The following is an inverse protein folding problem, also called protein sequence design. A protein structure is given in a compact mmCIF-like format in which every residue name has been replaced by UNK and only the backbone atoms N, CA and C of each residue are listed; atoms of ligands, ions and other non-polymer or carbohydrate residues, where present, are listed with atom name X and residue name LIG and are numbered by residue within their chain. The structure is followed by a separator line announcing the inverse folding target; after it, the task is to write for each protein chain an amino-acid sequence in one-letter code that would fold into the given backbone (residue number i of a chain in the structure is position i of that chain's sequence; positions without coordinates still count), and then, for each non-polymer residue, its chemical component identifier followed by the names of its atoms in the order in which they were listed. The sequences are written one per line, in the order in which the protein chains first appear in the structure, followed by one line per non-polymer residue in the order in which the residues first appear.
data_IF_343078490086
#
_entry.id   IF_343078490086
#
_cell.length_a   1.000
_cell.length_b   1.000
_cell.length_c   1.000
_cell.angle_alpha   90.00
_cell.angle_beta   90.00
_cell.angle_gamma   90.00
#
_symmetry.space_group_name_H-M   'P 1'
#
loop_
_entity.id
_entity.type
_entity.pdbx_description
1 polymer ?
#
# COMPACT_ATOMS: atom_id res chain seq x y z
N UNK A 1 7.57 36.46 48.97
CA UNK A 1 6.20 35.65 49.03
C UNK A 1 5.78 34.37 48.63
N UNK A 2 5.29 33.32 49.57
CA UNK A 2 5.20 32.12 49.17
C UNK A 2 4.35 31.56 48.43
N UNK A 3 4.35 30.45 47.36
CA UNK A 3 3.85 29.15 47.98
C UNK A 3 4.43 28.41 47.21
N UNK A 4 4.34 26.98 47.97
CA UNK A 4 5.13 25.88 48.05
C UNK A 4 3.39 24.98 47.67
N UNK A 5 3.71 23.68 47.18
CA UNK A 5 2.98 22.28 47.27
C UNK A 5 1.62 22.29 46.51
N UNK A 6 1.37 21.37 45.79
CA UNK A 6 0.80 20.35 46.19
C UNK A 6 0.90 19.23 44.95
N UNK A 7 1.67 17.24 45.84
CA UNK A 7 1.98 16.62 44.88
C UNK A 7 0.21 16.10 45.36
N UNK A 8 -0.63 14.60 44.75
CA UNK A 8 -1.17 14.00 44.30
C UNK A 8 -1.60 13.00 43.38
N UNK A 9 -1.50 11.64 43.13
CA UNK A 9 -1.40 10.79 44.05
C UNK A 9 -1.67 9.67 43.31
N UNK A 10 -0.86 8.44 43.34
CA UNK A 10 -0.87 7.00 42.59
C UNK A 10 -1.84 6.87 42.79
N UNK A 11 -2.48 5.76 41.63
CA UNK A 11 -3.84 4.88 42.01
C UNK A 11 -3.01 3.73 41.17
N UNK A 12 -2.70 2.68 42.16
CA UNK A 12 -2.17 1.15 41.39
C UNK A 12 -3.34 0.21 41.97
N UNK A 13 -3.83 -0.28 40.62
CA UNK A 13 -5.12 -1.29 40.79
C UNK A 13 -4.17 -2.77 41.07
N UNK A 14 -4.98 -3.19 42.46
CA UNK A 14 -4.25 -4.36 42.70
C UNK A 14 -5.83 -5.37 42.50
N UNK A 15 -5.35 -6.46 41.58
CA UNK A 15 -6.28 -7.45 40.75
C UNK A 15 -5.86 -8.93 42.31
N UNK A 16 -6.85 -9.57 42.59
CA UNK A 16 -7.10 -10.15 43.35
C UNK A 16 -7.37 -11.36 42.50
N UNK A 17 -6.74 -12.83 43.60
CA UNK A 17 -7.09 -13.94 42.62
C UNK A 17 -8.01 -15.03 43.24
N UNK A 18 -8.88 -15.31 42.15
CA UNK A 18 -9.63 -16.57 42.05
C UNK A 18 -9.24 -17.77 41.63
N UNK A 19 -8.83 -18.91 42.48
CA UNK A 19 -8.52 -20.39 42.35
C UNK A 19 -9.67 -20.82 42.46
N UNK A 20 -9.82 -21.35 41.61
CA UNK A 20 -10.72 -22.92 42.30
C UNK A 20 -10.54 -24.10 41.05
N UNK A 21 -10.24 -24.90 42.46
CA UNK A 21 -9.50 -26.33 42.19
C UNK A 21 -11.07 -26.97 42.26
N UNK A 22 -11.59 -27.93 41.57
CA UNK A 22 -12.56 -29.22 41.87
C UNK A 22 -11.90 -30.19 40.57
N UNK A 23 -12.19 -31.71 40.64
CA UNK A 23 -11.22 -32.49 41.08
C UNK A 23 -11.57 -33.71 39.56
N UNK A 24 -10.41 -34.38 39.61
CA UNK A 24 -10.52 -35.97 38.87
C UNK A 24 -11.63 -36.27 39.03
N UNK A 25 -11.95 -37.22 38.01
CA UNK A 25 -12.87 -38.28 37.64
C UNK A 25 -11.97 -39.47 37.07
N UNK A 26 -11.36 -40.43 37.32
CA UNK A 26 -10.95 -41.98 36.41
C UNK A 26 -12.88 -42.76 35.75
N UNK A 27 -12.39 -42.85 34.89
CA UNK A 27 -13.20 -44.30 34.45
C UNK A 27 -13.30 -43.93 32.77
N UNK A 28 -12.90 -45.08 32.11
CA UNK A 28 -13.37 -45.59 30.65
C UNK A 28 -12.60 -46.07 29.91
N UNK A 29 -12.01 -46.95 29.91
CA UNK A 29 -11.42 -47.26 28.47
C UNK A 29 -13.02 -47.88 27.81
N UNK A 30 -13.32 -47.53 26.37
CA UNK A 30 -14.15 -48.10 25.61
C UNK A 30 -13.76 -47.65 24.17
N UNK A 31 -13.10 -49.02 23.64
CA UNK A 31 -13.03 -49.14 21.90
C UNK A 31 -13.95 -48.88 21.50
N UNK A 32 -14.35 -47.63 20.79
CA UNK A 32 -15.21 -47.60 19.78
C UNK A 32 -14.11 -47.46 17.86
N UNK A 33 -14.76 -48.53 17.19
CA UNK A 33 -13.91 -48.82 15.57
C UNK A 33 -14.48 -47.32 15.02
N UNK A 34 -13.62 -46.55 14.30
CA UNK A 34 -14.55 -45.74 13.93
C UNK A 34 -13.96 -46.43 11.81
N UNK A 35 -15.07 -46.24 11.38
CA UNK A 35 -14.89 -47.00 9.89
C UNK A 35 -13.77 -45.92 9.49
N UNK A 36 -12.72 -46.56 8.56
CA UNK A 36 -11.94 -45.68 7.10
C UNK A 36 -12.92 -45.55 6.38
N UNK A 37 -13.45 -44.11 6.37
CA UNK A 37 -13.80 -43.85 5.24
C UNK A 37 -13.11 -43.24 4.32
N UNK A 38 -12.44 -43.78 3.16
CA UNK A 38 -11.02 -43.07 1.89
C UNK A 38 -11.58 -41.61 1.54
N UNK A 39 -11.27 -40.35 2.31
CA UNK A 39 -11.19 -39.28 1.51
C UNK A 39 -10.35 -39.17 0.01
N UNK A 40 -10.71 -39.31 -1.02
CA UNK A 40 -10.55 -39.23 -1.87
C UNK A 40 -10.46 -37.68 -1.71
N UNK A 41 -9.01 -37.25 -1.91
CA UNK A 41 -9.25 -35.80 -2.18
C UNK A 41 -9.62 -35.36 -3.58
N UNK A 42 -10.98 -34.58 -2.98
CA UNK A 42 -11.13 -33.33 -4.35
C UNK A 42 -10.45 -32.13 -4.69
N UNK A 43 -9.92 -32.77 -5.59
CA UNK A 43 -8.90 -31.00 -5.68
C UNK A 43 -9.86 -29.85 -5.81
N UNK A 44 -9.20 -28.92 -5.12
CA UNK A 44 -9.50 -27.72 -4.66
C UNK A 44 -10.34 -27.20 -5.55
N UNK A 45 -10.95 -26.77 -6.42
CA UNK A 45 -12.04 -26.12 -6.70
C UNK A 45 -11.84 -24.54 -6.87
N UNK A 46 -11.10 -23.93 -7.42
CA UNK A 46 -11.05 -22.70 -7.50
C UNK A 46 -12.30 -21.78 -7.26
N UNK A 47 -12.01 -21.26 -6.30
CA UNK A 47 -13.35 -20.28 -5.60
C UNK A 47 -12.87 -19.47 -6.45
N UNK A 48 -14.72 -18.63 -7.64
CA UNK A 48 -14.09 -17.01 -8.62
C UNK A 48 -13.95 -16.21 -7.15
N UNK A 49 -13.30 -15.85 -7.45
CA UNK A 49 -12.58 -14.62 -6.57
C UNK A 49 -13.83 -13.88 -6.72
N UNK A 50 -14.69 -13.27 -6.12
CA UNK A 50 -15.57 -12.23 -6.22
C UNK A 50 -14.95 -10.62 -6.23
N UNK A 51 -14.10 -10.15 -7.32
CA UNK A 51 -13.40 -8.91 -7.08
C UNK A 51 -14.12 -8.27 -6.70
N UNK A 52 -14.47 -7.84 -5.30
CA UNK A 52 -14.67 -6.44 -4.83
C UNK A 52 -13.82 -5.73 -4.80
N UNK A 53 -14.19 -4.79 -5.92
CA UNK A 53 -13.21 -3.93 -6.77
C UNK A 53 -13.17 -2.54 -6.06
N UNK A 54 -12.13 -1.49 -5.86
CA UNK A 54 -11.95 -1.10 -6.84
C UNK A 54 -10.36 -1.22 -7.35
N UNK A 55 -10.08 -1.78 -8.67
CA UNK A 55 -9.09 -1.56 -9.58
C UNK A 55 -9.13 -0.43 -10.47
N UNK A 56 -8.65 -0.02 -11.69
CA UNK A 56 -8.50 0.97 -12.34
C UNK A 56 -9.78 0.90 -13.02
N UNK A 57 -10.79 2.01 -13.13
CA UNK A 57 -12.00 1.61 -13.99
C UNK A 57 -11.98 2.75 -14.93
N UNK A 58 -12.47 2.99 -16.46
CA UNK A 58 -12.35 3.85 -17.52
C UNK A 58 -13.50 4.11 -18.02
N UNK A 59 -13.43 5.46 -18.93
CA UNK A 59 -14.67 6.39 -19.33
C UNK A 59 -14.80 5.07 -20.39
N UNK A 60 -15.40 6.13 -21.33
CA UNK A 60 -15.47 5.53 -23.07
C UNK A 60 -14.82 5.75 -24.03
N UNK A 61 -13.72 6.33 -23.73
CA UNK A 61 -12.98 6.85 -24.45
C UNK A 61 -11.62 6.02 -23.95
N UNK A 62 -11.78 5.04 -23.23
CA UNK A 62 -10.51 4.61 -22.31
C UNK A 62 -9.65 5.35 -21.82
N UNK A 63 -10.27 6.55 -20.66
CA UNK A 63 -8.86 7.36 -20.26
C UNK A 63 -9.53 6.82 -18.51
N UNK A 64 -8.01 6.93 -17.62
CA UNK A 64 -8.07 6.24 -16.47
C UNK A 64 -9.30 7.23 -15.75
N UNK A 65 -10.49 6.80 -15.29
CA UNK A 65 -11.09 7.56 -13.95
C UNK A 65 -10.40 7.67 -12.56
N UNK A 66 -9.81 9.00 -12.36
CA UNK A 66 -9.75 9.49 -10.83
C UNK A 66 -10.47 8.66 -9.58
N UNK A 67 -9.56 8.02 -9.18
CA UNK A 67 -9.64 7.21 -8.15
C UNK A 67 -10.27 8.61 -6.64
N UNK A 68 -11.30 8.96 -6.45
CA UNK A 68 -11.64 10.44 -5.70
C UNK A 68 -10.91 10.04 -4.10
N UNK A 69 -11.00 8.83 -3.62
CA UNK A 69 -10.73 8.31 -2.64
C UNK A 69 -9.02 7.89 -2.33
N UNK A 70 -8.57 8.13 -3.01
CA UNK A 70 -7.05 7.81 -3.05
C UNK A 70 -6.00 7.72 -1.97
N UNK A 71 -6.46 8.96 -1.16
CA UNK A 71 -5.53 9.49 -0.08
C UNK A 71 -5.99 8.64 0.98
N UNK A 72 -7.05 7.79 0.86
CA UNK A 72 -7.49 6.36 1.99
C UNK A 72 -7.06 5.40 1.19
N UNK A 73 -5.95 5.10 0.66
CA UNK A 73 -5.20 4.15 -0.01
C UNK A 73 -4.05 3.82 0.95
N UNK A 74 -3.73 2.66 0.52
CA UNK A 74 -2.36 2.21 1.14
C UNK A 74 -1.28 2.70 0.90
N UNK A 75 -0.99 4.07 1.78
CA UNK A 75 0.42 4.42 1.61
C UNK A 75 1.84 3.76 1.62
N UNK A 76 2.71 4.02 0.65
CA UNK A 76 3.81 2.79 0.34
C UNK A 76 5.18 3.53 0.57
N UNK A 77 5.40 4.52 0.67
CA UNK A 77 6.28 5.58 0.71
C UNK A 77 6.25 7.03 0.49
N UNK A 78 7.29 7.78 0.40
CA UNK A 78 7.10 9.09 0.19
C UNK A 78 8.90 9.67 -0.15
N UNK A 79 9.54 9.43 -1.18
CA UNK A 79 10.78 9.73 -1.38
C UNK A 79 10.98 11.94 -1.72
N UNK A 80 11.86 12.20 -1.61
CA UNK A 80 11.68 13.34 -1.95
C UNK A 80 12.59 13.82 -3.07
N UNK A 81 12.68 14.42 -3.94
CA UNK A 81 13.43 15.51 -5.21
C UNK A 81 13.49 16.63 -5.04
N UNK A 82 14.18 17.12 -3.86
CA UNK A 82 13.90 18.80 -3.74
C UNK A 82 14.62 19.53 -4.99
N UNK A 83 14.09 20.76 -5.55
CA UNK A 83 14.80 21.80 -6.40
C UNK A 83 16.01 22.20 -6.06
N UNK A 84 16.61 22.71 -4.45
CA UNK A 84 17.78 22.84 -3.80
C UNK A 84 18.66 21.59 -4.49
N UNK A 85 18.42 20.58 -4.76
CA UNK A 85 19.21 19.19 -4.84
C UNK A 85 19.07 19.15 -6.27
N UNK A 86 18.49 19.49 -7.28
CA UNK A 86 18.22 19.26 -8.50
C UNK A 86 18.30 20.20 -9.44
N UNK A 87 19.64 21.14 -9.30
CA UNK A 87 20.00 22.80 -9.91
C UNK A 87 18.44 23.48 -10.19
N UNK A 88 18.17 23.53 -9.37
CA UNK A 88 16.77 24.69 -8.82
C UNK A 88 15.36 24.24 -9.30
N UNK A 89 15.67 22.88 -10.23
CA UNK A 89 14.26 22.51 -10.83
C UNK A 89 14.45 20.94 -10.99
N UNK A 90 13.78 20.12 -10.05
CA UNK A 90 13.70 18.97 -10.26
C UNK A 90 12.40 18.70 -11.15
N UNK A 91 12.84 16.98 -12.17
CA UNK A 91 11.82 16.92 -12.39
C UNK A 91 10.73 16.51 -12.73
N UNK A 92 10.43 15.83 -10.84
CA UNK A 92 9.02 15.97 -10.21
C UNK A 92 8.80 16.64 -9.22
N UNK A 93 8.81 17.54 -9.04
CA UNK A 93 8.66 18.43 -7.54
C UNK A 93 7.72 18.24 -6.87
N UNK A 94 7.91 17.74 -5.27
CA UNK A 94 9.12 17.45 -5.05
C UNK A 94 8.92 16.09 -3.70
N UNK A 95 8.03 16.36 -2.91
CA UNK A 95 8.07 15.14 -2.34
C UNK A 95 6.86 13.68 -3.10
N UNK A 96 7.00 13.17 -3.33
CA UNK A 96 6.41 12.01 -3.86
C UNK A 96 5.58 10.79 -2.89
N UNK A 97 4.30 11.37 -2.22
CA UNK A 97 3.35 10.75 -1.87
C UNK A 97 2.99 9.51 -2.51
N UNK A 98 3.55 7.87 -2.34
CA UNK A 98 2.88 7.50 -3.09
C UNK A 98 1.84 6.50 -2.53
N UNK A 99 0.56 5.75 -3.06
CA UNK A 99 -0.34 5.04 -2.57
C UNK A 99 -0.60 3.70 -3.67
N UNK A 100 -1.07 2.77 -3.28
CA UNK A 100 -1.21 1.82 -4.19
C UNK A 100 -3.05 1.08 -3.18
N UNK A 101 -3.30 0.82 -4.33
CA UNK A 101 -4.77 0.28 -4.04
C UNK A 101 -4.96 -0.86 -3.37
N UNK A 102 -6.18 -0.85 -2.19
CA UNK A 102 -6.05 -2.00 -1.34
C UNK A 102 -6.13 -3.10 -1.54
N UNK A 103 -7.08 -3.60 -2.90
CA UNK A 103 -7.15 -5.33 -2.86
C UNK A 103 -5.60 -5.40 -3.76
N UNK A 104 -4.85 -4.54 -4.60
CA UNK A 104 -3.80 -4.92 -4.87
C UNK A 104 -2.73 -4.65 -4.10
N UNK A 105 -2.29 -4.18 -2.70
CA UNK A 105 -1.46 -4.48 -1.69
C UNK A 105 -1.41 -5.65 -0.71
N UNK A 106 -3.53 -6.02 -0.83
CA UNK A 106 -3.78 -7.53 -0.21
C UNK A 106 -3.08 -8.56 -1.00
N UNK A 107 -3.21 -8.71 -2.03
CA UNK A 107 -2.62 -9.59 -3.30
C UNK A 107 -1.25 -9.86 -3.45
N UNK A 108 -0.22 -8.07 -3.05
CA UNK A 108 0.80 -8.31 -3.17
C UNK A 108 1.34 -8.86 -1.70
N UNK A 109 0.94 -8.41 -0.47
CA UNK A 109 1.30 -9.26 0.52
C UNK A 109 1.32 -10.73 0.54
N UNK A 110 0.57 -11.89 -0.18
CA UNK A 110 0.37 -12.70 -0.23
C UNK A 110 0.81 -13.57 -1.06
N UNK A 111 1.82 -12.60 -1.93
CA UNK A 111 2.19 -13.40 -3.76
C UNK A 111 3.61 -12.71 -3.67
N UNK A 112 3.61 -11.34 -3.41
CA UNK A 112 4.84 -10.76 -3.31
C UNK A 112 5.02 -10.33 -4.97
N UNK A 113 3.61 -9.78 -6.18
CA UNK A 113 3.54 -9.54 -7.27
C UNK A 113 2.66 -8.63 -7.19
N UNK A 114 2.68 -7.30 -8.40
CA UNK A 114 1.07 -6.90 -8.74
C UNK A 114 0.41 -7.61 -9.76
N UNK A 115 -0.39 -7.35 -9.87
CA UNK A 115 -1.27 -8.62 -10.15
C UNK A 115 -1.82 -7.61 -11.26
N UNK A 116 -2.71 -8.14 -12.09
CA UNK A 116 -3.41 -7.33 -13.04
C UNK A 116 -4.72 -6.80 -12.62
N UNK A 117 -4.93 -5.22 -12.72
CA UNK A 117 -5.76 -4.36 -12.50
C UNK A 117 -4.94 -3.42 -11.08
N UNK A 118 -3.89 -3.71 -10.95
CA UNK A 118 -2.96 -2.98 -9.49
C UNK A 118 -2.76 -1.50 -10.09
N UNK A 119 -3.35 -0.57 -9.34
CA UNK A 119 -3.33 0.89 -9.30
C UNK A 119 -2.22 1.27 -8.69
N UNK A 120 -1.10 2.20 -9.13
CA UNK A 120 -0.43 2.88 -8.23
C UNK A 120 -0.57 4.42 -8.29
N UNK A 121 -0.42 5.17 -7.49
CA UNK A 121 -0.45 6.76 -7.74
C UNK A 121 0.14 7.43 -6.84
N UNK A 122 1.40 8.54 -7.52
CA UNK A 122 2.30 9.33 -6.92
C UNK A 122 1.24 10.65 -6.96
N UNK A 123 1.40 11.12 -5.95
CA UNK A 123 1.07 12.66 -5.82
C UNK A 123 2.33 13.30 -5.19
N UNK A 124 2.40 14.59 -6.03
CA UNK A 124 3.37 15.30 -6.29
C UNK A 124 2.98 16.42 -5.07
N UNK A 125 3.72 16.79 -3.73
CA UNK A 125 3.87 18.04 -2.78
C UNK A 125 5.09 18.35 -2.85
N UNK A 126 4.92 19.66 -2.73
CA UNK A 126 6.18 20.94 -2.66
C UNK A 126 6.54 20.93 -1.23
N UNK A 127 8.33 21.05 -1.03
CA UNK A 127 8.88 21.40 -0.01
C UNK A 127 8.10 23.17 0.69
N UNK A 128 7.11 22.80 1.25
CA UNK A 128 6.77 23.72 2.80
C UNK A 128 7.96 24.76 3.61
N UNK A 129 8.93 23.62 3.46
CA UNK A 129 9.72 24.09 4.64
C UNK A 129 10.92 23.30 5.04
N UNK A 130 12.16 23.79 5.44
CA UNK A 130 13.50 23.25 5.26
C UNK A 130 13.83 23.10 7.03
N UNK A 131 12.67 23.86 8.04
CA UNK A 131 13.13 23.60 9.45
C UNK A 131 11.90 23.65 10.14
N UNK A 132 11.95 22.81 11.24
CA UNK A 132 10.69 22.79 11.79
C UNK A 132 10.76 22.51 13.86
N UNK A 133 9.62 22.37 14.26
CA UNK A 133 10.78 22.31 16.31
C UNK A 133 11.19 21.02 16.29
N UNK A 134 11.19 20.02 15.24
CA UNK A 134 11.54 18.72 14.96
C UNK A 134 13.48 18.97 14.67
N UNK A 135 13.65 19.74 14.02
CA UNK A 135 15.01 19.56 13.58
C UNK A 135 14.78 20.81 12.15
N UNK A 136 15.97 20.57 11.33
CA UNK A 136 16.10 20.63 10.02
C UNK A 136 15.92 19.51 8.86
N UNK A 137 15.02 19.76 7.91
CA UNK A 137 15.14 18.51 7.15
C UNK A 137 14.58 19.64 5.56
N UNK A 138 13.20 18.43 5.50
CA UNK A 138 12.44 18.85 4.37
C UNK A 138 11.24 18.67 4.94
N UNK A 139 10.00 19.54 4.44
CA UNK A 139 8.71 19.50 5.04
C UNK A 139 8.14 20.25 3.93
N UNK A 140 6.70 18.73 4.15
CA UNK A 140 6.02 18.58 3.09
C UNK A 140 4.92 20.39 3.11
N UNK A 141 4.66 21.21 1.90
CA UNK A 141 3.84 22.06 1.61
C UNK A 141 2.45 21.38 1.07
N UNK A 142 1.96 22.20 0.04
CA UNK A 142 0.62 22.12 -0.92
C UNK A 142 1.10 21.04 -1.77
N UNK A 143 -0.13 20.48 -2.59
CA UNK A 143 -0.29 19.45 -3.56
C UNK A 143 0.10 19.75 -4.82
N UNK A 144 0.75 19.47 -5.55
CA UNK A 144 1.37 19.98 -6.70
C UNK A 144 0.49 18.90 -8.05
N UNK A 145 0.91 17.79 -8.29
CA UNK A 145 0.37 16.96 -9.53
C UNK A 145 -0.15 15.44 -8.96
N UNK A 146 -1.36 14.75 -9.76
CA UNK A 146 -1.27 13.39 -9.24
C UNK A 146 -1.41 12.54 -10.79
N UNK A 147 -0.49 11.58 -10.48
CA UNK A 147 -0.39 10.69 -11.42
C UNK A 147 -0.32 8.92 -10.99
N UNK A 148 -0.72 8.14 -12.28
CA UNK A 148 -0.76 6.81 -11.88
C UNK A 148 -0.22 6.17 -12.73
N UNK A 149 0.14 4.81 -12.09
CA UNK A 149 0.54 3.38 -13.34
C UNK A 149 -0.50 2.37 -12.70
N UNK A 150 -0.67 1.55 -14.27
CA UNK A 150 -1.84 0.91 -13.95
C UNK A 150 -1.58 -0.37 -14.29
N UNK A 151 -1.13 -1.74 -14.00
CA UNK A 151 -0.99 -2.83 -14.40
C UNK A 151 -2.36 -4.12 -15.24
N UNK A 152 -2.21 -4.09 -16.77
CA UNK A 152 -3.34 -4.30 -17.35
C UNK A 152 -3.09 -4.94 -18.45
N UNK A 153 -2.85 -6.78 -18.42
CA UNK A 153 -1.85 -7.11 -19.56
C UNK A 153 -2.99 -7.56 -20.83
N UNK A 154 -4.27 -7.33 -20.12
CA UNK A 154 -5.42 -7.55 -21.37
C UNK A 154 -6.00 -5.99 -22.41
N UNK A 155 -5.19 -4.43 -21.40
CA UNK A 155 -5.57 -3.78 -21.75
C UNK A 155 -4.58 -2.46 -22.35
N UNK A 156 -3.39 -3.26 -21.79
CA UNK A 156 -1.84 -2.74 -22.59
C UNK A 156 -0.86 -3.52 -22.32
N UNK A 157 -1.41 -4.48 -23.15
CA UNK A 157 -0.53 -5.87 -24.10
C UNK A 157 0.53 -5.10 -25.20
N UNK A 158 0.53 -4.10 -25.34
CA UNK A 158 1.23 -3.52 -26.38
C UNK A 158 2.47 -2.43 -25.59
N UNK A 159 2.24 -2.58 -24.14
CA UNK A 159 3.43 -1.63 -23.33
C UNK A 159 3.60 -3.03 -22.28
N UNK A 160 5.34 -2.17 -22.23
CA UNK A 160 6.57 -3.05 -21.58
C UNK A 160 5.47 -3.28 -20.05
N UNK A 161 5.64 -4.52 -20.00
CA UNK A 161 5.03 -5.55 -18.54
C UNK A 161 3.66 -4.91 -18.45
N UNK A 162 3.28 -4.79 -19.62
CA UNK A 162 1.72 -4.56 -19.21
C UNK A 162 1.66 -3.30 -18.09
N UNK A 163 2.24 -2.06 -18.02
CA UNK A 163 2.01 -0.90 -17.27
C UNK A 163 1.96 0.13 -18.48
N UNK A 164 1.22 0.98 -17.85
CA UNK A 164 0.03 2.43 -18.70
C UNK A 164 0.57 3.33 -17.30
N UNK A 165 0.90 4.38 -18.05
CA UNK A 165 0.45 5.80 -17.09
C UNK A 165 -0.12 6.87 -17.20
N UNK A 166 -0.42 7.37 -16.72
CA UNK A 166 -1.81 8.53 -16.56
C UNK A 166 -1.72 9.55 -15.92
N UNK A 167 -1.65 11.28 -16.67
CA UNK A 167 -1.62 11.86 -15.45
C UNK A 167 -3.03 12.73 -15.01
N UNK A 168 -3.42 13.22 -14.33
CA UNK A 168 -4.86 14.21 -13.98
C UNK A 168 -4.61 15.12 -13.93
N UNK A 169 -3.26 16.23 -14.22
CA UNK A 169 -3.30 17.26 -14.27
C UNK A 169 -2.54 18.00 -12.66
N UNK A 170 -3.06 18.93 -12.48
CA UNK A 170 -2.27 20.18 -11.50
C UNK A 170 -3.25 20.28 -10.77
N UNK A 171 -2.95 20.68 -8.80
CA UNK A 171 -3.25 21.08 -7.68
C UNK A 171 -3.96 22.41 -7.93
N UNK A 172 -4.98 22.62 -7.43
CA UNK A 172 -6.02 21.99 -6.52
C UNK A 172 -7.19 21.25 -7.18
N UNK A 173 -7.06 21.47 -8.73
CA UNK A 173 -7.81 21.12 -9.49
C UNK A 173 -7.47 20.19 -10.30
N UNK A 174 -7.57 18.65 -9.84
CA UNK A 174 -7.05 16.95 -10.60
C UNK A 174 -8.47 17.17 -11.41
N UNK A 175 -7.92 16.48 -13.09
CA UNK A 175 -9.22 16.17 -13.78
C UNK A 175 -9.56 14.85 -12.98
N UNK A 176 -11.27 14.56 -13.72
CA UNK A 176 -11.61 13.46 -13.58
C UNK A 176 -11.59 12.23 -14.13
N UNK A 177 -10.61 12.31 -15.14
CA UNK A 177 -10.12 11.43 -15.68
C UNK A 177 -8.27 11.76 -16.52
N UNK A 178 -7.69 10.97 -16.32
CA UNK A 178 -6.15 10.64 -16.80
C UNK A 178 -6.28 10.07 -17.91
N UNK A 179 -5.37 10.69 -19.36
CA UNK A 179 -4.88 10.30 -21.10
C UNK A 179 -4.26 9.32 -20.23
N UNK A 180 -3.94 8.53 -21.33
CA UNK A 180 -2.72 7.79 -21.14
C UNK A 180 -1.58 8.71 -21.65
N UNK A 181 -0.28 8.78 -21.05
CA UNK A 181 1.21 8.91 -21.58
C UNK A 181 1.24 8.39 -22.22
N UNK A 182 2.50 8.63 -23.52
CA UNK A 182 3.21 8.08 -23.99
C UNK A 182 4.04 6.89 -23.29
N UNK A 183 4.48 5.76 -24.28
CA UNK A 183 5.32 4.65 -23.31
C UNK A 183 6.71 5.52 -23.55
N UNK A 184 7.59 6.04 -24.09
CA UNK A 184 8.53 6.71 -23.95
C UNK A 184 8.73 7.72 -22.93
N UNK A 185 7.78 8.13 -22.53
CA UNK A 185 7.80 9.22 -21.30
C UNK A 185 7.96 9.15 -20.32
N UNK A 186 7.39 7.77 -19.32
CA UNK A 186 7.24 7.07 -18.40
C UNK A 186 8.11 5.59 -18.31
N UNK A 187 7.62 4.50 -19.11
CA UNK A 187 8.38 3.41 -19.56
C UNK A 187 9.67 2.99 -19.38
N UNK A 188 9.89 3.79 -20.12
CA UNK A 188 11.67 3.85 -20.57
C UNK A 188 12.49 3.81 -19.41
N UNK A 189 12.31 5.09 -18.55
CA UNK A 189 12.84 4.67 -16.99
C UNK A 189 12.62 3.94 -16.31
N UNK A 190 11.25 3.46 -16.13
CA UNK A 190 10.92 2.32 -15.09
C UNK A 190 10.77 1.08 -15.38
N UNK A 191 11.51 0.76 -16.65
CA UNK A 191 11.83 -0.46 -17.12
C UNK A 191 12.99 -1.23 -16.25
N UNK A 192 14.05 -0.14 -15.64
CA UNK A 192 14.93 -0.46 -15.07
C UNK A 192 14.83 0.37 -13.33
N UNK A 193 13.35 0.04 -12.96
CA UNK A 193 12.65 -0.34 -11.19
C UNK A 193 13.52 -1.67 -11.26
N UNK A 194 13.84 -1.79 -9.66
CA UNK A 194 13.95 -3.37 -9.70
C UNK A 194 13.32 -4.52 -8.91
N UNK A 195 11.63 -4.12 -9.18
CA UNK A 195 10.45 -5.08 -9.23
C UNK A 195 9.32 -4.42 -9.98
N UNK A 196 9.31 -5.28 -11.33
CA UNK A 196 8.02 -5.29 -12.13
C UNK A 196 7.73 -3.76 -12.29
N UNK A 197 8.98 -3.08 -12.90
CA UNK A 197 8.40 -1.52 -13.24
C UNK A 197 8.10 -0.77 -12.39
N UNK A 198 8.01 -1.00 -10.91
CA UNK A 198 7.47 -0.33 -9.31
C UNK A 198 9.74 -0.40 -8.74
N UNK A 199 9.58 1.02 -8.21
CA UNK A 199 10.82 1.41 -7.44
C UNK A 199 10.74 1.06 -5.94
N UNK A 200 10.38 -0.30 -5.74
CA UNK A 200 10.05 -0.90 -4.17
C UNK A 200 11.44 -0.79 -3.40
N UNK A 201 12.50 -0.47 -4.02
CA UNK A 201 13.52 -0.28 -3.04
C UNK A 201 13.17 1.51 -2.09
N UNK A 202 12.71 1.97 -2.59
CA UNK A 202 11.92 3.65 -2.04
C UNK A 202 10.74 3.23 -1.14
N UNK A 203 10.27 1.81 -1.79
CA UNK A 203 8.37 1.97 -0.85
C UNK A 203 8.71 0.77 0.50
N UNK A 204 9.10 1.13 2.10
CA UNK A 204 9.21 0.17 2.77
C UNK A 204 8.47 -0.50 3.11
N UNK A 205 6.85 0.00 2.61
CA UNK A 205 5.58 -0.29 2.81
C UNK A 205 5.52 -1.90 2.48
N UNK A 206 6.01 -1.50 1.08
CA UNK A 206 6.03 -2.70 -0.13
C UNK A 206 7.23 -4.21 0.28
N UNK A 207 7.94 -3.27 0.37
CA UNK A 207 8.92 -4.41 1.25
C UNK A 207 9.35 -5.03 2.59
N UNK A 208 8.02 -4.97 3.72
CA UNK A 208 7.69 -5.20 4.88
C UNK A 208 6.88 -6.38 4.88
N UNK A 209 6.00 -6.02 3.46
CA UNK A 209 4.69 -6.52 3.34
C UNK A 209 5.08 -7.93 2.29
N UNK A 210 5.90 -8.08 1.45
CA UNK A 210 6.42 -8.81 0.80
C UNK A 210 6.39 -10.22 1.72
N UNK A 211 6.06 -11.45 1.22
CA UNK A 211 5.90 -12.71 1.72
C UNK A 211 7.57 -12.61 2.25
N UNK A 212 8.39 -13.60 2.76
CA UNK A 212 9.29 -14.04 3.06
C UNK A 212 9.38 -15.34 2.31
N UNK A 213 9.78 -15.90 1.73
CA UNK A 213 10.29 -17.62 0.92
C UNK A 213 10.92 -18.07 2.56
N UNK A 214 10.28 -19.46 2.82
CA UNK A 214 10.51 -19.95 3.94
C UNK A 214 11.80 -20.32 3.23
N UNK A 215 12.82 -19.96 3.68
CA UNK A 215 14.55 -20.43 3.43
C UNK A 215 15.59 -19.68 3.80
N UNK A 216 15.00 -18.14 4.10
CA UNK A 216 16.21 -17.15 4.90
C UNK A 216 16.11 -17.15 6.03
#
# INVERSE_FOLDING_TARGET
MTNTEKLSLLGTATLLFGAVLTPLFLSGCGASAFPTTNATASAAEERPQTRTKPGATYNDKGELIRPADHREWVFVGAPVTPNDMNDGKAAFPEFHNVYIDPASYAAYKQTGKFADGTVILKELVSVGGKQMDSGNGYFQGEFVSLEAMVKDSSRFSDEPGSWAFFRFGEAPNYTATGTRMKTESCNSCHSGANEDYVFTSTYPVLRAARPKMTGE
#
